data_IF_198568629390
#
_entry.id   IF_198568629390
#
_cell.length_a   1.000
_cell.length_b   1.000
_cell.length_c   1.000
_cell.angle_alpha   90.00
_cell.angle_beta   90.00
_cell.angle_gamma   90.00
#
_symmetry.space_group_name_H-M   'P 1'
#
loop_
_entity.id
_entity.type
_entity.pdbx_description
1 polymer ?
#
# COMPACT_ATOMS: atom_id res chain seq x y z
N UNK A 1 -30.51 -1.60 -55.49
CA UNK A 1 -29.75 -1.75 -54.74
C UNK A 1 -28.81 -1.32 -53.74
N UNK A 2 -29.08 -0.88 -52.41
CA UNK A 2 -28.34 -0.04 -51.59
C UNK A 2 -27.07 -1.49 -50.96
N UNK A 3 -25.91 -0.91 -50.59
CA UNK A 3 -25.23 -1.19 -50.27
C UNK A 3 -25.25 -0.75 -48.69
N UNK A 4 -24.56 -1.71 -47.88
CA UNK A 4 -25.11 -0.83 -46.40
C UNK A 4 -23.80 0.12 -46.19
N UNK A 5 -23.60 0.98 -45.64
CA UNK A 5 -22.39 1.68 -45.33
C UNK A 5 -21.44 0.76 -44.66
N UNK A 6 -20.09 0.91 -44.96
CA UNK A 6 -18.99 0.51 -44.52
C UNK A 6 -19.10 1.02 -42.49
N UNK A 7 -18.44 0.03 -41.91
CA UNK A 7 -18.52 0.02 -40.48
C UNK A 7 -17.10 1.32 -40.86
N UNK A 8 -17.48 2.10 -40.20
CA UNK A 8 -15.88 2.66 -39.68
C UNK A 8 -15.01 2.27 -38.90
N UNK A 9 -14.10 2.25 -38.74
CA UNK A 9 -12.82 1.83 -38.36
C UNK A 9 -12.70 2.42 -36.72
N UNK A 10 -13.74 2.91 -36.32
CA UNK A 10 -13.61 3.23 -34.73
C UNK A 10 -13.85 1.96 -33.71
N UNK A 11 -14.68 1.34 -34.27
CA UNK A 11 -14.25 -0.11 -33.01
C UNK A 11 -13.19 -1.12 -33.01
N UNK A 12 -12.28 -0.82 -33.62
CA UNK A 12 -11.32 -1.70 -33.37
C UNK A 12 -10.15 -1.05 -32.24
N UNK A 13 -10.06 -0.20 -32.90
CA UNK A 13 -9.26 1.02 -32.29
C UNK A 13 -9.95 1.39 -30.57
N UNK A 14 -11.07 1.08 -30.13
CA UNK A 14 -11.63 1.15 -28.69
C UNK A 14 -11.72 -0.06 -28.40
N UNK A 15 -11.67 -0.93 -28.63
CA UNK A 15 -11.97 -3.43 -28.52
C UNK A 15 -10.17 -2.92 -28.05
N UNK A 16 -9.42 -2.16 -28.87
CA UNK A 16 -7.79 -2.57 -28.48
C UNK A 16 -7.74 -1.38 -27.20
N UNK A 17 -8.40 -0.77 -27.17
CA UNK A 17 -8.00 0.65 -25.88
C UNK A 17 -8.26 -0.37 -24.67
N UNK A 18 -10.07 -0.94 -25.20
CA UNK A 18 -10.86 -1.77 -24.05
C UNK A 18 -9.68 -2.70 -23.45
N UNK A 19 -9.18 -3.88 -24.07
CA UNK A 19 -8.15 -4.59 -24.37
C UNK A 19 -6.74 -4.62 -23.13
N UNK A 20 -6.28 -3.33 -24.01
CA UNK A 20 -5.15 -2.63 -23.18
C UNK A 20 -5.25 -2.09 -21.93
N UNK A 21 -6.28 -1.85 -21.58
CA UNK A 21 -6.29 -1.29 -20.40
C UNK A 21 -5.77 -2.13 -19.00
N UNK A 22 -4.83 -1.39 -18.37
CA UNK A 22 -3.92 -2.25 -17.36
C UNK A 22 -4.65 -3.29 -16.32
N UNK A 23 -6.07 -2.33 -16.14
CA UNK A 23 -6.96 -3.30 -15.11
C UNK A 23 -7.23 -4.85 -15.79
N UNK A 24 -7.81 -4.88 -17.41
CA UNK A 24 -7.91 -6.15 -17.83
C UNK A 24 -6.67 -6.81 -17.76
N UNK A 25 -5.65 -6.77 -17.79
CA UNK A 25 -4.44 -7.21 -17.82
C UNK A 25 -3.65 -7.72 -16.80
N UNK A 26 -3.94 -7.30 -15.48
CA UNK A 26 -3.26 -6.97 -14.04
C UNK A 26 -4.87 -7.59 -13.13
N UNK A 27 -5.77 -7.51 -13.76
CA UNK A 27 -6.82 -8.20 -12.94
C UNK A 27 -7.10 -7.14 -11.46
N UNK A 28 -6.29 -5.88 -11.37
CA UNK A 28 -6.76 -4.52 -10.50
C UNK A 28 -6.29 -3.34 -11.27
N UNK A 29 -7.82 -2.58 -10.87
CA UNK A 29 -7.03 -1.00 -11.42
C UNK A 29 -5.72 -0.43 -10.32
N UNK A 30 -4.57 -0.50 -11.17
CA UNK A 30 -3.49 0.11 -10.62
C UNK A 30 -3.48 1.87 -10.93
N UNK A 31 -3.65 2.78 -10.44
CA UNK A 31 -3.48 4.06 -10.38
C UNK A 31 -1.93 4.55 -9.57
N UNK A 32 -1.99 5.35 -9.68
CA UNK A 32 -0.57 6.51 -9.06
C UNK A 32 -1.52 7.81 -8.51
N UNK A 33 -0.59 7.95 -7.27
CA UNK A 33 -0.79 9.00 -5.97
C UNK A 33 0.28 9.34 -5.41
N UNK A 34 0.42 9.79 -4.22
CA UNK A 34 1.30 10.64 -3.47
C UNK A 34 1.09 10.34 -1.93
N UNK A 35 2.29 10.27 -1.77
CA UNK A 35 2.69 9.97 0.20
C UNK A 35 1.78 11.20 0.47
N UNK A 36 0.57 11.18 1.43
CA UNK A 36 -0.09 11.98 1.92
C UNK A 36 0.51 13.27 2.72
N UNK A 37 1.54 12.41 3.88
CA UNK A 37 2.19 13.45 4.26
C UNK A 37 3.64 12.56 4.65
N UNK A 38 4.69 13.34 4.64
CA UNK A 38 5.81 12.53 5.15
C UNK A 38 6.19 12.29 6.52
N UNK A 39 5.80 13.26 7.69
CA UNK A 39 5.74 12.60 8.75
C UNK A 39 5.65 11.45 9.46
N UNK A 40 5.93 10.41 10.03
CA UNK A 40 5.47 9.19 10.13
C UNK A 40 6.14 8.74 11.65
N UNK A 41 5.17 8.05 12.13
CA UNK A 41 5.70 7.12 13.13
C UNK A 41 4.89 5.83 13.26
N UNK A 42 6.10 4.89 13.58
CA UNK A 42 5.95 3.67 13.01
C UNK A 42 6.85 3.00 14.48
N UNK A 43 5.72 1.91 15.27
CA UNK A 43 6.62 0.47 15.76
C UNK A 43 6.99 -0.46 14.92
N UNK A 44 8.21 -1.16 14.94
CA UNK A 44 8.66 -2.20 13.87
C UNK A 44 9.01 -3.86 15.42
N UNK A 45 8.49 -4.59 15.01
CA UNK A 45 8.44 -5.70 16.27
C UNK A 45 8.59 -6.92 15.38
N UNK A 46 9.46 -8.03 15.00
CA UNK A 46 10.03 -9.54 14.90
C UNK A 46 8.98 -10.40 16.23
N UNK A 47 8.28 -10.95 15.39
CA UNK A 47 7.17 -11.21 16.44
C UNK A 47 6.72 -12.85 16.10
N UNK A 48 6.54 -13.94 16.46
CA UNK A 48 5.71 -15.07 16.05
C UNK A 48 4.66 -15.15 15.33
N UNK A 49 4.80 -15.95 14.46
CA UNK A 49 3.67 -15.81 13.30
C UNK A 49 2.44 -15.84 13.85
N UNK A 50 2.54 -17.17 14.98
CA UNK A 50 0.73 -17.33 15.44
C UNK A 50 0.37 -15.80 16.46
N UNK A 51 1.45 -15.17 16.65
CA UNK A 51 1.08 -13.78 17.52
C UNK A 51 0.70 -12.59 16.87
N UNK A 52 0.92 -12.73 15.70
CA UNK A 52 1.33 -11.48 14.52
C UNK A 52 -0.18 -10.23 14.53
N UNK A 53 -0.88 -10.96 14.60
CA UNK A 53 -2.23 -9.94 14.48
C UNK A 53 -2.61 -9.55 16.16
N UNK A 54 -2.54 -10.03 17.11
CA UNK A 54 -2.76 -10.15 18.74
C UNK A 54 -1.42 -9.13 18.88
N UNK A 55 -0.21 -9.10 18.34
CA UNK A 55 1.10 -7.72 18.44
C UNK A 55 0.80 -7.01 18.12
N UNK A 56 0.22 -6.50 16.62
CA UNK A 56 -0.04 -5.77 15.78
C UNK A 56 -1.03 -4.60 15.99
N UNK A 57 -1.82 -5.40 17.05
CA UNK A 57 -3.04 -4.65 17.75
C UNK A 57 -2.95 -3.89 19.14
N UNK A 58 -1.47 -4.33 19.76
CA UNK A 58 -1.44 -4.02 20.44
C UNK A 58 -0.21 -2.44 20.38
N UNK A 59 0.39 -2.72 19.31
CA UNK A 59 1.52 -1.59 18.44
C UNK A 59 0.53 -0.56 18.56
N UNK A 60 -0.65 -0.76 17.67
CA UNK A 60 -1.87 0.05 17.58
C UNK A 60 -1.97 0.83 18.52
N UNK A 61 -2.59 -0.11 19.66
CA UNK A 61 -3.17 0.69 20.90
C UNK A 61 -1.84 1.88 21.77
N UNK A 62 -0.64 1.64 21.37
CA UNK A 62 0.36 2.25 21.69
C UNK A 62 0.89 3.20 20.96
N UNK A 63 0.61 3.26 19.71
CA UNK A 63 0.66 4.61 18.33
C UNK A 63 -0.89 5.70 19.25
N UNK A 64 -1.50 4.72 19.45
CA UNK A 64 -2.46 5.66 19.78
C UNK A 64 -2.27 6.86 20.79
N UNK A 65 -2.44 6.09 21.78
CA UNK A 65 -2.05 6.21 23.35
C UNK A 65 -0.91 7.59 23.06
N UNK A 66 0.35 7.09 22.18
CA UNK A 66 1.49 8.56 21.97
C UNK A 66 0.94 9.30 20.99
N UNK A 67 -0.12 9.46 20.02
CA UNK A 67 -0.90 10.29 19.49
C UNK A 67 -1.33 11.36 20.39
N UNK A 68 -2.66 10.53 21.31
CA UNK A 68 -2.88 11.54 22.77
C UNK A 68 -2.31 12.42 23.68
N UNK A 69 -1.17 11.40 23.76
CA UNK A 69 -0.31 12.04 24.72
C UNK A 69 0.54 13.16 24.47
N UNK A 70 0.98 13.46 22.98
CA UNK A 70 1.90 14.27 22.35
C UNK A 70 0.95 15.26 21.73
N UNK A 71 -0.81 15.19 21.97
CA UNK A 71 -1.46 16.15 21.37
C UNK A 71 -1.01 15.94 19.49
N UNK A 72 -0.69 15.00 19.03
CA UNK A 72 -0.44 14.93 17.51
C UNK A 72 -1.85 14.72 17.11
N UNK A 73 -1.58 14.93 15.70
CA UNK A 73 -3.32 14.29 14.62
C UNK A 73 -2.85 13.38 13.45
N UNK A 74 -3.13 12.40 14.03
CA UNK A 74 -3.32 11.50 12.72
C UNK A 74 -3.84 11.99 11.20
N UNK A 75 -3.15 11.89 10.03
CA UNK A 75 -3.45 12.56 8.73
C UNK A 75 -4.41 11.36 8.14
N UNK A 76 -3.60 10.16 7.89
CA UNK A 76 -4.10 9.28 7.33
C UNK A 76 -4.53 8.11 7.83
N UNK A 77 -5.25 6.87 7.50
CA UNK A 77 -5.43 5.72 8.05
C UNK A 77 -3.92 5.09 8.50
N UNK A 78 -4.53 4.09 9.33
CA UNK A 78 -3.25 3.22 9.81
C UNK A 78 -2.71 2.66 8.51
N UNK A 79 -0.90 2.23 8.75
CA UNK A 79 -0.56 1.67 8.08
C UNK A 79 0.23 0.40 8.33
N UNK A 80 0.55 -0.68 7.83
CA UNK A 80 0.80 -1.94 8.55
C UNK A 80 1.73 -2.74 7.22
N UNK A 81 2.38 -3.29 7.71
CA UNK A 81 3.66 -4.66 6.96
C UNK A 81 3.34 -5.53 7.77
N UNK A 82 3.33 -6.72 7.26
CA UNK A 82 3.08 -8.16 7.61
C UNK A 82 3.98 -9.09 6.74
N UNK A 83 5.19 -8.85 7.21
CA UNK A 83 6.47 -9.77 6.58
C UNK A 83 6.68 -10.92 6.73
N UNK A 84 6.96 -11.92 6.21
CA UNK A 84 7.45 -13.27 6.44
C UNK A 84 8.84 -13.17 7.34
N UNK A 85 9.53 -13.61 7.97
CA UNK A 85 10.86 -13.78 8.84
C UNK A 85 11.06 -15.45 8.40
N UNK A 86 12.04 -15.59 7.90
CA UNK A 86 11.94 -17.11 8.20
C UNK A 86 10.58 -18.44 8.33
N UNK A 87 10.77 -19.29 9.45
CA UNK A 87 9.63 -20.46 9.20
C UNK A 87 8.70 -19.93 10.07
N UNK A 88 8.92 -19.63 11.68
CA UNK A 88 7.70 -19.40 12.44
C UNK A 88 7.66 -17.70 12.83
N UNK A 89 8.65 -16.88 12.49
CA UNK A 89 8.47 -15.31 12.53
C UNK A 89 8.19 -14.44 11.74
N UNK A 90 7.74 -13.49 12.17
CA UNK A 90 7.28 -12.33 10.88
C UNK A 90 7.57 -11.08 11.80
N UNK A 91 8.21 -9.76 10.86
CA UNK A 91 8.41 -8.74 11.17
C UNK A 91 6.74 -7.95 10.77
N UNK A 92 6.69 -7.29 11.63
CA UNK A 92 5.17 -6.30 11.78
C UNK A 92 5.85 -5.63 12.03
N UNK A 93 5.00 -3.97 11.20
CA UNK A 93 5.51 -2.74 11.12
C UNK A 93 3.81 -2.37 11.18
N UNK A 94 3.83 -1.58 12.23
CA UNK A 94 2.44 -0.41 12.40
C UNK A 94 2.96 1.10 12.46
N UNK A 95 2.24 1.70 11.51
CA UNK A 95 2.64 2.96 11.86
C UNK A 95 1.40 4.08 11.53
N UNK A 96 1.40 5.31 11.69
CA UNK A 96 0.52 6.50 11.33
C UNK A 96 1.60 7.90 10.57
N UNK A 97 0.95 8.68 9.56
CA UNK A 97 1.61 10.18 8.78
C UNK A 97 0.52 10.99 10.19
N UNK A 98 1.19 11.76 10.61
CA UNK A 98 0.98 12.84 10.97
C UNK A 98 1.52 13.91 11.07
N UNK A 99 1.26 14.97 11.59
CA UNK A 99 0.81 16.11 11.14
C UNK A 99 2.20 16.95 11.95
N UNK A 100 3.13 16.50 13.03
CA UNK A 100 4.02 16.95 13.14
C UNK A 100 5.31 16.54 13.30
N UNK A 101 6.49 16.45 13.66
CA UNK A 101 7.62 16.04 14.16
C UNK A 101 7.31 15.74 15.08
N UNK A 102 8.00 15.07 15.77
CA UNK A 102 8.03 14.21 16.92
C UNK A 102 9.45 13.12 17.33
N UNK A 103 9.96 13.41 18.64
CA UNK A 103 11.14 12.97 19.38
C UNK A 103 10.73 11.56 18.98
N UNK A 104 11.31 10.35 18.78
CA UNK A 104 11.61 9.05 18.53
C UNK A 104 12.30 8.46 20.33
N UNK A 105 11.71 7.67 20.55
CA UNK A 105 11.91 7.08 21.63
C UNK A 105 12.24 5.47 21.60
N UNK A 106 12.24 4.54 22.78
CA UNK A 106 13.16 3.42 22.65
C UNK A 106 11.85 2.26 21.97
N UNK A 107 10.11 2.40 21.59
CA UNK A 107 9.59 1.89 21.01
C UNK A 107 8.84 2.76 19.79
N UNK A 108 8.74 3.41 20.19
CA UNK A 108 8.08 4.61 18.59
C UNK A 108 9.38 5.45 18.39
N UNK A 109 9.45 4.87 16.66
CA UNK A 109 10.35 5.86 15.51
C UNK A 109 9.89 6.59 14.84
N UNK A 110 9.78 7.86 15.13
CA UNK A 110 9.49 8.82 14.10
C UNK A 110 10.74 8.34 13.08
N UNK A 111 10.01 8.92 11.52
CA UNK A 111 10.62 9.04 10.57
C UNK A 111 10.15 9.52 9.45
N UNK A 112 10.57 9.78 8.15
CA UNK A 112 9.89 10.67 7.13
C UNK A 112 9.58 9.61 5.83
N UNK A 113 8.58 9.72 5.50
CA UNK A 113 8.68 9.25 3.77
C UNK A 113 9.64 9.80 2.93
N UNK A 114 10.29 9.47 2.28
CA UNK A 114 10.95 10.06 0.84
C UNK A 114 9.39 10.90 -0.06
N UNK A 115 10.19 12.52 -0.05
CA UNK A 115 9.69 13.24 -0.98
C UNK A 115 9.84 13.02 -2.06
N UNK A 116 9.20 12.70 -3.35
CA UNK A 116 9.57 12.88 -4.88
C UNK A 116 9.19 12.27 -5.20
N UNK A 117 9.14 10.37 -5.17
CA UNK A 117 8.39 9.44 -6.21
C UNK A 117 7.17 9.27 -6.08
N UNK A 118 6.22 9.02 -7.02
CA UNK A 118 5.12 8.90 -6.91
C UNK A 118 4.86 7.31 -5.95
N UNK A 119 3.73 6.81 -5.32
CA UNK A 119 3.09 5.75 -5.32
C UNK A 119 2.17 5.31 -6.13
N UNK A 120 2.60 3.86 -6.71
CA UNK A 120 1.76 3.43 -7.57
C UNK A 120 1.02 2.22 -6.41
N UNK A 121 -0.75 2.39 -6.75
CA UNK A 121 -1.27 1.77 -5.89
C UNK A 121 -2.16 0.73 -6.51
N UNK A 122 -3.35 -0.20 -5.62
CA UNK A 122 -4.05 -1.03 -6.11
C UNK A 122 -4.88 -1.54 -4.92
N UNK A 123 -5.75 -1.40 -4.83
CA UNK A 123 -7.00 -1.36 -3.73
C UNK A 123 -7.62 -3.19 -4.09
N UNK A 124 -7.16 -3.42 -2.41
CA UNK A 124 -7.80 -4.58 -2.16
C UNK A 124 -8.37 -5.32 -1.08
N UNK A 125 -9.97 -5.86 -1.59
CA UNK A 125 -11.00 -5.85 -0.84
C UNK A 125 -11.49 -7.67 -0.21
N UNK A 126 -11.15 -8.12 0.57
CA UNK A 126 -10.95 -9.63 0.71
C UNK A 126 -10.53 -10.40 1.63
N UNK A 127 -10.25 -11.17 2.16
CA UNK A 127 -9.88 -12.04 2.99
C UNK A 127 -8.04 -11.17 3.32
N UNK A 128 -7.59 -11.41 4.44
CA UNK A 128 -6.28 -11.20 4.31
C UNK A 128 -5.40 -12.08 3.92
N UNK A 129 -5.32 -13.04 4.44
CA UNK A 129 -4.82 -14.46 3.26
C UNK A 129 -4.44 -14.37 1.85
N UNK A 130 -5.23 -13.80 1.27
CA UNK A 130 -5.76 -13.30 -0.26
C UNK A 130 -4.90 -12.12 -0.40
N UNK A 131 -4.55 -11.61 0.31
CA UNK A 131 -3.81 -9.85 -0.22
C UNK A 131 -2.47 -9.72 -1.08
N UNK A 132 -2.08 -10.74 -0.81
CA UNK A 132 -0.69 -11.54 -1.57
C UNK A 132 -1.27 -11.17 -3.16
N UNK A 133 -1.97 -11.21 -3.56
CA UNK A 133 -2.58 -11.06 -4.97
C UNK A 133 -2.26 -10.02 -5.41
N UNK A 134 -2.74 -8.81 -4.24
CA UNK A 134 -2.32 -7.39 -5.09
C UNK A 134 -0.43 -7.16 -4.98
N UNK A 135 -0.35 -7.53 -4.12
CA UNK A 135 1.35 -7.18 -4.29
C UNK A 135 2.10 -7.98 -5.36
N UNK A 136 1.69 -9.24 -5.97
CA UNK A 136 2.18 -9.75 -6.74
C UNK A 136 2.00 -8.73 -7.79
N UNK A 137 0.57 -8.94 -8.35
CA UNK A 137 0.11 -7.37 -9.40
C UNK A 137 1.05 -6.48 -9.41
N UNK A 138 1.14 -6.00 -8.22
CA UNK A 138 1.86 -4.62 -8.46
C UNK A 138 3.45 -4.81 -9.05
N UNK A 139 3.77 -5.99 -8.18
CA UNK A 139 5.51 -6.45 -8.72
C UNK A 139 5.24 -6.31 -10.17
N UNK A 140 4.60 -7.35 -10.52
CA UNK A 140 4.34 -8.05 -12.14
C UNK A 140 4.77 -6.60 -12.65
N UNK A 141 3.31 -5.55 -12.38
CA UNK A 141 3.73 -4.10 -12.98
C UNK A 141 5.10 -3.62 -12.84
N UNK A 142 5.61 -3.49 -11.79
CA UNK A 142 6.76 -2.32 -11.93
C UNK A 142 7.57 -3.21 -12.45
N UNK A 143 7.92 -4.64 -12.87
CA UNK A 143 8.70 -5.10 -13.56
C UNK A 143 8.37 -5.00 -15.24
N UNK A 144 7.27 -5.23 -15.60
CA UNK A 144 6.74 -4.60 -17.04
C UNK A 144 7.11 -3.53 -17.28
N UNK A 145 6.92 -2.46 -16.42
CA UNK A 145 7.39 -1.02 -16.70
C UNK A 145 8.78 -0.75 -15.92
N UNK A 146 9.44 -1.30 -16.01
CA UNK A 146 11.16 -1.18 -15.47
C UNK A 146 10.90 -0.22 -14.28
N UNK A 147 10.10 0.04 -13.40
CA UNK A 147 10.33 0.45 -11.85
C UNK A 147 10.92 -0.27 -11.03
N UNK A 148 11.73 1.14 -10.27
CA UNK A 148 12.44 0.87 -9.32
C UNK A 148 11.58 0.97 -7.57
N UNK A 149 11.88 -0.27 -6.93
CA UNK A 149 11.27 0.38 -5.70
C UNK A 149 11.84 1.09 -4.58
N UNK A 150 11.69 1.96 -4.22
CA UNK A 150 12.29 3.48 -3.43
C UNK A 150 12.05 2.81 -1.72
N UNK A 151 11.39 2.27 -1.09
CA UNK A 151 10.53 2.05 -0.25
C UNK A 151 10.20 0.26 -0.41
N UNK A 152 10.19 -0.70 0.99
CA UNK A 152 9.18 -1.63 1.24
C UNK A 152 7.89 -1.75 0.65
N UNK A 153 6.88 -2.29 0.16
CA UNK A 153 5.62 -1.82 0.15
C UNK A 153 5.09 -1.98 1.25
N UNK A 154 3.78 -1.04 0.99
CA UNK A 154 2.97 -1.30 2.85
C UNK A 154 1.86 -1.02 2.20
N UNK A 155 0.81 -1.46 3.35
CA UNK A 155 -0.51 -1.33 3.07
C UNK A 155 -1.25 0.08 3.75
N UNK A 156 -2.21 0.27 3.21
CA UNK A 156 -3.30 1.63 3.56
C UNK A 156 -4.51 0.40 4.17
N UNK A 157 -4.79 0.77 5.48
CA UNK A 157 -5.72 0.00 5.74
C UNK A 157 -7.31 1.04 5.61
N UNK A 158 -7.55 0.93 4.54
CA UNK A 158 -8.83 2.32 4.41
C UNK A 158 -9.98 2.46 5.48
N UNK A 159 -10.17 1.35 6.38
CA UNK A 159 -11.02 1.45 7.31
C UNK A 159 -10.55 2.06 8.71
N UNK A 160 -9.73 2.31 8.50
CA UNK A 160 -8.34 2.44 10.09
C UNK A 160 -8.30 1.18 10.86
N UNK A 161 -8.86 -0.20 10.36
CA UNK A 161 -8.75 -1.10 11.18
C UNK A 161 -7.51 -1.87 11.05
N UNK A 162 -6.86 -2.94 11.79
CA UNK A 162 -6.19 -3.75 11.45
C UNK A 162 -6.94 -5.27 11.44
N UNK A 163 -6.48 -6.53 10.61
CA UNK A 163 -6.84 -7.88 10.76
C UNK A 163 -6.42 -8.29 12.21
N UNK A 164 -7.33 -9.54 12.91
CA UNK A 164 -7.12 -9.89 13.44
C UNK A 164 -6.91 -11.46 13.42
N UNK A 165 -7.33 -12.05 12.07
CA UNK A 165 -7.39 -13.10 11.54
C UNK A 165 -6.28 -13.28 10.21
N UNK A 166 -6.07 -14.12 9.46
CA UNK A 166 -5.68 -14.50 8.23
C UNK A 166 -7.14 -14.42 7.15
N UNK A 167 -8.20 -14.67 8.04
CA UNK A 167 -9.89 -14.86 6.88
C UNK A 167 -10.49 -13.58 7.42
N UNK A 168 -9.79 -13.04 8.10
CA UNK A 168 -10.60 -11.33 8.41
C UNK A 168 -10.83 -10.36 6.63
N UNK A 169 -11.70 -9.81 6.23
CA UNK A 169 -12.06 -9.50 5.06
C UNK A 169 -11.62 -7.89 5.33
N UNK A 170 -10.25 -7.55 4.75
CA UNK A 170 -10.29 -6.31 5.11
C UNK A 170 -10.59 -5.28 3.76
N UNK A 171 -9.72 -3.79 4.17
CA UNK A 171 -10.21 -2.83 2.68
C UNK A 171 -8.83 -2.22 2.83
N UNK A 172 -7.95 -2.20 2.01
CA UNK A 172 -6.69 -1.87 2.00
C UNK A 172 -6.49 -0.92 0.61
N UNK A 173 -5.27 -0.29 0.53
CA UNK A 173 -4.57 0.03 -0.04
C UNK A 173 -2.97 -0.30 -0.68
N UNK A 174 -2.36 -1.38 -1.36
CA UNK A 174 -1.04 -1.90 -1.33
C UNK A 174 -0.77 -0.72 -1.96
N UNK A 175 0.56 -0.33 -1.60
CA UNK A 175 1.41 0.94 -2.28
C UNK A 175 2.83 0.76 -2.84
N UNK A 176 3.14 0.80 -3.49
CA UNK A 176 4.44 0.60 -4.31
C UNK A 176 5.43 2.30 -4.62
N UNK A 177 6.48 2.36 -3.78
CA UNK A 177 6.90 3.65 -4.06
C UNK A 177 7.84 3.63 -5.89
N UNK A 178 8.11 4.44 -6.14
CA UNK A 178 9.54 4.76 -6.90
C UNK A 178 10.11 5.69 -5.93
N UNK A 179 11.47 6.03 -6.88
CA UNK A 179 12.27 7.04 -7.04
C UNK A 179 11.69 8.34 -7.72
N UNK A 180 11.90 9.58 -7.44
CA UNK A 180 11.02 10.30 -8.19
C UNK A 180 12.14 10.28 -9.97
N UNK A 181 11.07 10.22 -10.73
CA UNK A 181 11.78 10.07 -11.74
C UNK A 181 12.89 11.80 -12.21
N UNK A 182 14.15 11.10 -11.88
CA UNK A 182 15.17 12.42 -12.27
C UNK A 182 14.45 13.18 -13.93
N UNK A 183 14.18 14.23 -13.88
CA UNK A 183 14.20 15.11 -15.33
C UNK A 183 15.50 14.79 -15.58
N UNK A 184 15.84 13.97 -16.42
CA UNK A 184 17.04 14.31 -17.30
C UNK A 184 17.18 15.70 -17.54
N UNK A 185 17.77 16.29 -17.06
CA UNK A 185 18.30 17.72 -17.30
C UNK A 185 19.16 17.44 -18.61
#
# INVERSE_FOLDING_TARGET
MIWPPSFSGTHIDDFKNFMETDSLRYGFKIFKTGVPESNLIVIRREVLKANKFTEAAKMLATLKQHIKANNIKQIYPVIAQFLPKGKDSSQVNVGFFIDKEVASNNEIIFTRMPKGGPLFAAKFKGEFSKRGKAYVTLNQYFIDYTHQTAILPFETYLDNKLPHSDNDIINIQVNFSTYPSDSVK
#
